data_IF_129821414608
#
_entry.id   IF_129821414608
#
_cell.length_a   1.000
_cell.length_b   1.000
_cell.length_c   1.000
_cell.angle_alpha   90.00
_cell.angle_beta   90.00
_cell.angle_gamma   90.00
#
_symmetry.space_group_name_H-M   'P 1'
#
loop_
_entity.id
_entity.type
_entity.pdbx_description
1 polymer ?
#
# COMPACT_ATOMS: atom_id res chain seq x y z
N UNK A 1 -13.56 0.95 23.49
CA UNK A 1 -13.51 2.06 25.19
C UNK A 1 -13.37 1.55 26.40
N UNK A 2 -14.60 0.07 26.33
CA UNK A 2 -14.32 -0.42 27.30
C UNK A 2 -12.89 -1.59 27.66
N UNK A 3 -12.78 -1.78 26.65
CA UNK A 3 -11.83 -3.06 26.74
C UNK A 3 -10.33 -2.22 27.62
N UNK A 4 -10.16 -0.38 27.34
CA UNK A 4 -9.18 -0.03 27.50
C UNK A 4 -9.06 1.10 28.86
N UNK A 5 -9.94 0.60 29.66
CA UNK A 5 -10.61 0.52 31.03
C UNK A 5 -9.47 0.74 31.83
N UNK A 6 -8.60 1.00 32.80
CA UNK A 6 -7.22 0.76 33.62
C UNK A 6 -6.20 0.38 32.81
N UNK A 7 -6.36 0.44 31.39
CA UNK A 7 -4.82 0.40 30.84
C UNK A 7 -4.35 1.63 31.06
N UNK A 8 -2.69 1.27 31.41
CA UNK A 8 -1.98 2.30 31.68
C UNK A 8 -1.30 3.24 30.36
N UNK A 9 -1.39 2.17 29.13
CA UNK A 9 -1.39 3.15 27.74
C UNK A 9 -2.27 2.66 27.01
N UNK A 10 -2.43 3.40 26.12
CA UNK A 10 -3.67 2.73 24.78
C UNK A 10 -2.83 3.11 23.66
N UNK A 11 -2.89 2.08 22.76
CA UNK A 11 -1.96 2.14 21.26
C UNK A 11 -3.42 2.05 20.39
N UNK A 12 -3.74 2.90 19.62
CA UNK A 12 -4.48 2.35 18.00
C UNK A 12 -3.62 1.92 17.25
N UNK A 13 -3.50 0.98 16.67
CA UNK A 13 -2.78 0.08 15.84
C UNK A 13 -2.94 -0.15 14.40
N UNK A 14 -2.81 0.06 13.11
CA UNK A 14 -3.66 0.32 11.99
C UNK A 14 -2.47 0.32 10.26
N UNK A 15 -2.79 -0.10 9.61
CA UNK A 15 -2.32 0.07 7.99
C UNK A 15 -2.64 1.09 7.57
N UNK A 16 -2.11 2.41 6.80
CA UNK A 16 -2.55 3.60 6.13
C UNK A 16 -2.92 3.00 5.31
N UNK A 17 -2.44 1.92 4.49
CA UNK A 17 -3.41 1.19 3.42
C UNK A 17 -3.39 0.16 3.45
N UNK A 18 -4.37 -0.09 3.22
CA UNK A 18 -4.65 -2.22 3.20
C UNK A 18 -4.38 -2.84 1.84
N UNK A 19 -3.66 -3.13 1.98
CA UNK A 19 -2.30 -4.11 0.67
C UNK A 19 -3.57 -4.47 0.03
N UNK A 20 -4.30 -5.34 0.35
CA UNK A 20 -5.18 -6.76 -0.65
C UNK A 20 -6.56 -5.86 -1.22
N UNK A 21 -7.00 -4.16 -0.65
CA UNK A 21 -7.95 -3.99 -1.16
C UNK A 21 -7.66 -1.88 -1.66
N UNK A 22 -6.13 -1.60 -1.50
CA UNK A 22 -5.89 -0.53 -1.60
C UNK A 22 -6.64 0.75 -0.96
N UNK A 23 -7.46 0.27 0.03
CA UNK A 23 -8.11 1.28 0.74
C UNK A 23 -7.60 1.99 1.47
N UNK A 24 -7.43 3.11 1.55
CA UNK A 24 -6.62 3.98 2.43
C UNK A 24 -7.52 4.80 3.79
N UNK A 25 -6.98 4.10 5.29
CA UNK A 25 -7.31 4.21 6.09
C UNK A 25 -7.99 5.62 6.18
N UNK A 26 -9.07 5.60 7.14
CA UNK A 26 -9.46 6.88 7.97
C UNK A 26 -8.71 7.80 8.67
N UNK A 27 -7.07 7.66 8.41
CA UNK A 27 -6.06 7.85 9.59
C UNK A 27 -6.79 9.16 10.66
N UNK A 28 -7.17 10.19 9.92
CA UNK A 28 -8.06 11.45 10.13
C UNK A 28 -8.96 10.89 12.05
N UNK A 29 -10.00 10.65 11.32
CA UNK A 29 -10.56 9.88 12.38
C UNK A 29 -10.23 8.46 13.55
N UNK A 30 -9.53 8.60 12.96
CA UNK A 30 -8.69 7.91 14.06
C UNK A 30 -7.32 8.33 14.87
N UNK A 31 -7.07 9.61 14.48
CA UNK A 31 -6.51 10.45 15.20
C UNK A 31 -7.30 12.06 16.09
N UNK A 32 -8.79 11.45 15.95
CA UNK A 32 -9.84 12.58 16.53
C UNK A 32 -10.05 11.59 17.60
N UNK A 33 -10.02 10.02 17.70
CA UNK A 33 -10.38 9.03 18.59
C UNK A 33 -9.52 8.76 19.38
N UNK A 34 -8.63 8.64 18.82
CA UNK A 34 -6.67 8.15 19.99
C UNK A 34 -7.25 9.97 20.64
N UNK A 35 -7.13 10.93 20.40
CA UNK A 35 -7.34 12.03 21.59
C UNK A 35 -8.10 12.05 22.45
N UNK A 36 -9.57 11.68 22.02
CA UNK A 36 -10.89 11.71 22.52
C UNK A 36 -10.02 10.72 24.18
N UNK A 37 -9.71 9.51 23.79
CA UNK A 37 -9.62 8.64 24.73
C UNK A 37 -8.01 8.32 25.74
N UNK A 38 -7.18 9.15 24.74
CA UNK A 38 -5.79 9.43 25.36
C UNK A 38 -4.97 8.16 24.85
N UNK A 39 -4.94 8.08 23.87
CA UNK A 39 -4.31 7.07 23.08
C UNK A 39 -3.01 7.12 22.08
N UNK A 40 -2.16 6.23 22.24
CA UNK A 40 -1.49 6.69 20.51
C UNK A 40 -1.54 6.24 19.72
N UNK A 41 -0.90 6.84 18.50
CA UNK A 41 -1.32 6.27 17.04
C UNK A 41 -0.02 5.88 16.72
N UNK A 42 -0.30 4.67 15.94
CA UNK A 42 0.57 3.96 15.05
C UNK A 42 -0.37 3.80 14.08
N UNK A 43 0.55 3.68 12.75
CA UNK A 43 0.07 2.97 11.53
C UNK A 43 1.43 2.89 10.45
N UNK A 44 1.01 1.57 9.99
CA UNK A 44 2.08 0.45 8.95
C UNK A 44 1.60 1.88 7.53
N UNK A 45 2.94 2.51 7.37
CA UNK A 45 3.11 3.35 5.76
C UNK A 45 3.51 2.66 4.71
N UNK A 46 3.32 1.32 4.79
CA UNK A 46 4.63 0.84 4.02
C UNK A 46 3.35 0.48 2.34
N UNK A 47 2.21 0.64 2.13
CA UNK A 47 2.08 1.19 0.79
C UNK A 47 1.19 2.75 0.37
N UNK A 48 2.14 3.41 1.23
CA UNK A 48 2.09 4.96 0.72
C UNK A 48 3.17 5.73 1.01
N UNK A 49 3.84 5.55 1.54
CA UNK A 49 5.15 6.21 1.79
C UNK A 49 5.73 6.43 0.52
N UNK A 50 6.10 7.23 -0.07
CA UNK A 50 6.61 7.68 -1.52
C UNK A 50 5.91 8.07 -2.83
N UNK A 51 4.31 7.99 -2.56
CA UNK A 51 3.14 8.67 -3.47
C UNK A 51 2.25 9.04 -3.47
N UNK A 52 1.55 8.49 -1.79
CA UNK A 52 0.06 9.19 -1.58
C UNK A 52 0.57 10.72 -0.66
N UNK A 53 -0.59 11.44 -0.75
CA UNK A 53 -0.43 12.96 -0.10
C UNK A 53 0.42 13.88 -1.11
N UNK A 54 0.69 15.01 -0.98
CA UNK A 54 0.76 16.02 -1.64
C UNK A 54 2.02 16.09 -2.68
N UNK A 55 3.35 15.71 -1.36
CA UNK A 55 4.24 15.40 -1.72
C UNK A 55 5.01 14.17 -1.41
N UNK A 56 3.76 13.10 -1.07
CA UNK A 56 4.36 11.69 -0.55
C UNK A 56 4.78 11.57 0.25
N UNK A 57 4.42 12.07 1.50
CA UNK A 57 4.95 11.26 2.94
C UNK A 57 4.02 10.92 3.29
N UNK A 58 2.91 10.36 2.82
CA UNK A 58 2.10 8.86 3.01
C UNK A 58 0.37 9.28 3.23
N UNK A 59 0.17 8.31 3.99
CA UNK A 59 -1.44 8.51 4.65
C UNK A 59 -1.53 9.82 5.56
N UNK A 60 -0.70 10.01 6.56
CA UNK A 60 -1.04 11.40 7.56
C UNK A 60 -0.66 12.36 6.53
N UNK A 61 -0.22 12.43 5.73
CA UNK A 61 -0.09 13.78 4.91
C UNK A 61 -1.07 13.99 3.97
N UNK A 62 -1.86 13.13 3.54
CA UNK A 62 -3.03 12.86 2.61
C UNK A 62 -4.44 13.17 3.14
N UNK A 63 -4.15 12.91 4.82
CA UNK A 63 -5.44 13.24 5.79
C UNK A 63 -5.14 14.41 6.33
N UNK A 64 -3.76 15.15 6.17
CA UNK A 64 -3.64 16.43 7.10
C UNK A 64 -3.35 16.33 8.63
N UNK A 65 -3.05 15.08 8.70
CA UNK A 65 -2.99 14.71 10.53
C UNK A 65 -1.65 14.27 10.55
N UNK A 66 -0.64 15.21 10.19
CA UNK A 66 1.01 14.44 10.43
C UNK A 66 1.37 15.09 11.89
N UNK A 67 0.81 16.45 12.17
CA UNK A 67 0.98 16.39 14.47
C UNK A 67 0.65 15.13 15.06
N UNK A 68 -0.37 14.30 14.69
CA UNK A 68 -1.74 13.85 15.23
C UNK A 68 -1.11 12.32 15.26
N UNK A 69 0.14 11.92 14.66
CA UNK A 69 0.91 10.40 14.40
C UNK A 69 1.42 10.25 15.69
N UNK A 70 1.74 9.20 15.97
CA UNK A 70 3.02 8.98 17.53
C UNK A 70 3.93 8.08 16.83
N UNK A 71 3.47 7.02 16.06
CA UNK A 71 4.40 5.73 15.42
C UNK A 71 4.14 5.72 13.99
N UNK A 72 5.07 5.95 12.93
CA UNK A 72 4.84 5.90 11.96
C UNK A 72 6.02 4.31 11.31
N UNK A 73 5.46 2.68 10.64
CA UNK A 73 6.26 2.13 10.20
C UNK A 73 6.25 2.22 8.61
N UNK A 74 7.73 1.73 8.36
CA UNK A 74 7.11 2.05 6.80
C UNK A 74 8.43 1.06 6.19
N UNK A 75 8.48 0.32 4.58
CA UNK A 75 9.35 -0.36 4.46
C UNK A 75 10.79 0.10 2.91
N UNK A 76 11.56 -0.07 2.92
CA UNK A 76 12.72 0.11 1.90
C UNK A 76 12.16 -0.55 0.69
N UNK A 77 11.45 -1.73 1.02
CA UNK A 77 11.78 -2.73 -0.18
C UNK A 77 10.23 -2.51 -0.96
N UNK A 78 9.42 -1.31 -1.05
CA UNK A 78 8.59 -1.15 -2.04
C UNK A 78 8.76 0.25 -2.75
N UNK A 79 7.74 1.46 -2.64
CA UNK A 79 7.55 2.58 -3.31
C UNK A 79 9.09 3.23 -3.46
N UNK A 80 10.14 3.11 -2.27
CA UNK A 80 10.92 3.87 -1.97
C UNK A 80 12.31 3.11 -2.19
N UNK A 81 12.16 1.66 -3.12
CA UNK A 81 13.09 1.49 -4.03
C UNK A 81 14.54 1.00 -3.70
N UNK A 82 14.65 0.71 -1.94
CA UNK A 82 15.94 0.63 -1.52
C UNK A 82 15.95 -1.33 -1.22
N UNK A 83 15.47 -2.11 -2.22
CA UNK A 83 15.69 -3.29 -2.20
C UNK A 83 14.72 -4.29 -0.82
N UNK A 84 15.21 -3.61 0.22
CA UNK A 84 15.07 -4.38 1.54
C UNK A 84 15.16 -3.76 2.65
N UNK A 85 14.64 -3.56 3.79
CA UNK A 85 14.66 -3.17 5.03
C UNK A 85 13.49 -2.84 5.47
N UNK A 86 13.29 -1.73 6.73
CA UNK A 86 12.09 -0.89 7.17
C UNK A 86 12.53 0.32 7.95
N UNK A 87 11.55 0.82 8.66
CA UNK A 87 12.13 2.26 9.57
C UNK A 87 11.08 2.27 10.29
N UNK A 88 11.26 2.45 11.56
CA UNK A 88 10.23 3.35 12.19
C UNK A 88 10.66 4.57 12.72
N UNK A 89 9.61 5.44 12.48
CA UNK A 89 9.47 6.90 12.78
C UNK A 89 9.07 7.38 13.78
N UNK A 90 9.06 7.91 14.90
CA UNK A 90 8.18 8.21 15.80
C UNK A 90 9.02 9.47 16.89
N UNK A 91 8.73 9.95 17.83
CA UNK A 91 9.40 10.81 19.29
C UNK A 91 10.51 10.09 19.29
N UNK A 92 11.93 10.75 19.88
CA UNK A 92 12.64 9.99 20.42
C UNK A 92 12.86 9.50 21.28
N UNK A 93 12.09 9.48 22.63
CA UNK A 93 12.04 8.94 23.28
C UNK A 93 11.46 7.27 23.00
N UNK A 94 10.50 6.95 22.19
CA UNK A 94 10.04 5.76 21.69
C UNK A 94 11.39 4.94 20.48
N UNK A 95 12.07 6.07 19.95
CA UNK A 95 12.73 5.57 18.96
C UNK A 95 14.11 5.06 19.92
N UNK A 96 14.33 5.80 20.86
CA UNK A 96 15.40 5.36 22.03
C UNK A 96 15.09 3.74 23.07
N UNK A 97 14.41 3.66 23.30
CA UNK A 97 13.52 2.98 23.64
C UNK A 97 13.70 1.44 23.00
N UNK A 98 13.01 1.61 21.40
CA UNK A 98 12.88 0.66 21.13
C UNK A 98 14.56 0.40 20.22
N UNK A 99 15.66 0.61 20.38
CA UNK A 99 17.18 0.88 19.93
C UNK A 99 17.79 0.11 20.84
N UNK A 100 17.21 0.05 22.45
CA UNK A 100 17.62 -0.64 23.74
C UNK A 100 16.53 -1.79 24.03
N UNK A 101 15.32 -2.21 23.20
CA UNK A 101 14.15 -3.35 23.22
C UNK A 101 14.00 -3.70 22.60
N UNK A 102 14.10 -3.41 21.45
CA UNK A 102 13.33 -4.49 20.12
C UNK A 102 14.84 -5.30 19.98
N UNK A 103 13.62 -6.45 20.02
CA UNK A 103 14.62 -7.72 19.52
C UNK A 103 15.42 -7.45 18.25
N UNK A 104 14.39 -7.52 17.44
CA UNK A 104 14.63 -7.19 15.73
C UNK A 104 15.77 -6.82 15.64
N UNK A 105 15.90 -5.51 16.07
CA UNK A 105 17.01 -4.26 15.66
C UNK A 105 18.36 -4.87 16.29
N UNK A 106 18.09 -5.43 17.96
CA UNK A 106 19.42 -6.01 19.01
C UNK A 106 19.93 -7.01 18.25
N UNK A 107 19.22 -8.42 17.65
CA UNK A 107 19.41 -9.44 17.13
C UNK A 107 19.90 -10.19 15.85
N UNK A 108 19.27 -8.82 15.12
CA UNK A 108 19.11 -9.46 13.52
C UNK A 108 20.27 -8.74 13.37
N UNK A 109 20.41 -8.85 12.00
CA UNK A 109 21.94 -8.10 10.84
C UNK A 109 21.33 -7.28 10.43
N UNK A 110 22.03 -5.80 10.72
CA UNK A 110 21.57 -4.87 10.04
C UNK A 110 21.55 -4.95 8.58
N UNK A 111 20.72 -3.60 8.02
CA UNK A 111 20.22 -3.30 6.76
C UNK A 111 21.95 -3.61 5.91
N UNK A 112 22.32 -4.23 4.88
CA UNK A 112 23.29 -4.22 3.97
C UNK A 112 23.85 -2.79 3.35
N UNK A 113 24.95 -1.53 3.60
CA UNK A 113 25.54 -0.41 3.35
C UNK A 113 24.85 -0.29 1.90
N UNK A 114 25.08 -0.48 0.78
CA UNK A 114 24.45 -0.51 -0.55
C UNK A 114 23.14 -0.60 -0.36
N UNK A 115 22.32 -1.35 0.51
CA UNK A 115 20.91 -0.94 0.28
C UNK A 115 20.53 0.14 0.75
N UNK A 116 20.79 0.53 2.26
CA UNK A 116 21.14 1.67 2.46
C UNK A 116 21.26 2.81 1.57
N UNK A 117 22.20 2.74 1.10
CA UNK A 117 22.08 4.10 0.47
C UNK A 117 21.42 3.98 -0.81
N UNK A 118 21.29 3.12 -1.75
CA UNK A 118 19.91 3.07 -2.38
C UNK A 118 18.31 3.48 -2.00
N UNK A 119 18.17 3.54 -0.55
CA UNK A 119 17.00 3.70 0.40
C UNK A 119 17.32 5.27 0.09
N UNK A 120 18.78 5.89 0.86
CA UNK A 120 18.60 7.74 0.65
C UNK A 120 18.17 7.99 -0.37
N UNK A 121 19.21 7.28 -1.69
CA UNK A 121 18.52 8.30 -2.83
C UNK A 121 17.18 7.66 -3.74
N UNK A 122 16.40 6.80 -2.98
CA UNK A 122 15.45 7.17 -3.57
C UNK A 122 14.37 7.96 -2.88
N UNK A 123 14.75 8.33 -1.36
CA UNK A 123 13.94 9.18 -0.70
C UNK A 123 14.11 10.66 -1.46
N UNK A 124 15.32 11.05 -2.13
CA UNK A 124 15.96 12.28 -2.21
C UNK A 124 15.24 12.08 -3.80
N UNK A 125 14.94 11.12 -4.31
CA UNK A 125 14.01 11.14 -5.74
C UNK A 125 12.74 11.13 -5.31
N UNK A 126 12.31 10.96 -4.08
CA UNK A 126 10.63 11.55 -4.06
C UNK A 126 10.65 12.69 -4.31
N UNK A 127 11.48 12.95 -3.25
CA UNK A 127 11.90 14.79 -2.91
C UNK A 127 11.46 15.51 -3.59
N UNK A 128 12.17 15.27 -4.82
CA UNK A 128 12.36 15.71 -6.10
C UNK A 128 11.64 15.65 -7.53
N UNK A 129 11.23 14.71 -7.21
CA UNK A 129 10.10 14.07 -8.22
C UNK A 129 8.59 13.91 -8.38
N UNK A 130 8.19 15.05 -8.50
CA UNK A 130 6.53 15.26 -8.16
C UNK A 130 5.75 15.10 -9.49
N UNK A 131 6.40 15.33 -10.36
CA UNK A 131 6.05 14.73 -12.09
C UNK A 131 5.63 12.78 -11.85
N UNK A 132 6.81 12.07 -11.37
CA UNK A 132 6.46 10.47 -10.96
C UNK A 132 5.24 10.34 -10.58
N UNK A 133 4.84 11.36 -9.46
CA UNK A 133 3.78 11.10 -8.85
C UNK A 133 2.16 11.40 -9.75
N UNK A 134 2.57 12.56 -10.45
CA UNK A 134 1.42 12.74 -11.11
C UNK A 134 1.08 12.07 -12.51
N UNK A 135 1.93 11.42 -12.40
CA UNK A 135 2.56 9.90 -13.73
C UNK A 135 1.18 8.95 -13.40
N UNK A 136 2.08 8.89 -11.92
CA UNK A 136 1.20 7.13 -11.47
C UNK A 136 -0.31 7.48 -10.81
N UNK A 137 -0.85 8.72 -10.16
CA UNK A 137 -1.82 9.32 -10.53
C UNK A 137 -3.25 8.98 -12.24
N UNK A 138 -2.13 9.68 -13.23
CA UNK A 138 -3.00 9.76 -14.12
C UNK A 138 -3.11 8.01 -14.50
N UNK A 139 -1.99 7.67 -14.88
CA UNK A 139 -2.02 5.94 -14.89
C UNK A 139 -3.30 5.22 -14.33
N UNK A 140 -3.06 5.31 -13.14
CA UNK A 140 -4.44 4.75 -12.37
C UNK A 140 -5.74 4.87 -12.54
N UNK A 141 -5.91 6.78 -12.62
CA UNK A 141 -6.87 7.01 -13.23
C UNK A 141 -7.24 6.19 -14.28
N UNK A 142 -6.54 6.46 -15.24
CA UNK A 142 -6.74 5.69 -16.97
C UNK A 142 -6.94 4.18 -16.66
N UNK A 143 -6.18 3.75 -15.59
CA UNK A 143 -6.02 1.90 -15.98
C UNK A 143 -7.52 1.59 -15.49
N UNK A 144 -7.93 2.10 -14.29
CA UNK A 144 -9.13 1.82 -13.30
C UNK A 144 -10.56 1.80 -14.93
N UNK A 145 -10.47 2.90 -14.96
CA UNK A 145 -11.52 3.47 -15.99
C UNK A 145 -11.64 2.67 -16.67
N UNK A 146 -10.41 1.75 -17.61
CA UNK A 146 -10.74 0.80 -18.48
C UNK A 146 -10.79 -0.49 -18.26
N UNK A 147 -10.85 -0.75 -16.71
CA UNK A 147 -11.09 -1.89 -16.60
C UNK A 147 -12.69 -1.69 -15.86
N UNK A 148 -13.45 -0.67 -15.42
CA UNK A 148 -14.75 -0.01 -15.51
C UNK A 148 -15.74 -0.58 -16.92
N UNK A 149 -15.32 0.71 -17.51
CA UNK A 149 -15.30 0.33 -19.47
C UNK A 149 -15.64 -1.39 -19.78
N UNK A 150 -14.73 -2.15 -19.22
CA UNK A 150 -14.88 -3.24 -19.41
C UNK A 150 -16.06 -4.28 -19.05
N UNK A 151 -15.98 -3.49 -18.22
CA UNK A 151 -17.34 -3.79 -17.16
C UNK A 151 -17.25 -5.02 -15.56
N UNK A 152 -15.44 -4.74 -14.99
CA UNK A 152 -15.50 -5.13 -14.21
C UNK A 152 -15.79 -5.08 -12.90
N UNK A 153 -15.98 -5.58 -11.78
CA UNK A 153 -16.30 -5.05 -10.63
C UNK A 153 -14.49 -4.78 -10.23
N UNK A 154 -14.83 -3.53 -9.76
CA UNK A 154 -13.93 -3.14 -9.10
C UNK A 154 -14.12 -2.77 -7.43
N UNK A 155 -13.24 -2.83 -6.44
CA UNK A 155 -13.29 -2.28 -5.53
C UNK A 155 -12.94 -0.61 -5.46
N UNK A 156 -13.98 0.04 -4.76
CA UNK A 156 -13.76 1.85 -4.92
C UNK A 156 -12.73 2.19 -4.28
N UNK A 157 -12.12 2.83 -5.26
CA UNK A 157 -10.86 3.78 -4.15
C UNK A 157 -9.63 4.88 -5.46
N UNK A 158 -8.77 5.18 -4.81
CA UNK A 158 -7.98 5.72 -5.47
C UNK A 158 -6.65 5.27 -5.94
N UNK A 159 -6.03 4.50 -4.97
CA UNK A 159 -4.83 4.05 -5.08
C UNK A 159 -4.40 3.47 -6.53
N UNK A 160 -2.91 3.42 -6.73
CA UNK A 160 -2.27 2.44 -7.27
C UNK A 160 -2.52 1.19 -7.06
N UNK A 161 -2.94 0.27 -6.16
CA UNK A 161 -3.49 -0.97 -6.28
C UNK A 161 -4.68 -1.10 -6.34
N UNK A 162 -5.22 -1.78 -7.43
CA UNK A 162 -6.75 -1.84 -8.46
C UNK A 162 -6.86 -3.54 -8.53
N UNK A 163 -7.90 -3.85 -7.56
CA UNK A 163 -8.35 -4.68 -6.84
C UNK A 163 -9.52 -5.42 -8.12
N UNK A 164 -9.57 -6.49 -8.58
CA UNK A 164 -10.57 -6.87 -9.51
C UNK A 164 -11.01 -7.88 -8.98
N UNK A 165 -12.70 -7.97 -8.81
CA UNK A 165 -13.69 -8.64 -7.58
C UNK A 165 -13.59 -10.17 -8.58
N UNK A 166 -13.06 -11.11 -8.59
CA UNK A 166 -13.97 -12.26 -9.28
C UNK A 166 -15.02 -13.39 -8.16
N UNK A 167 -14.47 -13.03 -7.05
CA UNK A 167 -14.85 -13.82 -6.14
C UNK A 167 -14.71 -15.60 -5.97
N UNK A 168 -14.60 -16.39 -7.04
CA UNK A 168 -14.49 -17.60 -7.17
C UNK A 168 -13.22 -17.72 -7.07
N UNK A 169 -12.61 -18.78 -6.52
CA UNK A 169 -10.55 -18.88 -5.73
C UNK A 169 -9.95 -19.55 -7.79
N UNK A 170 -10.72 -20.49 -7.72
CA UNK A 170 -10.59 -21.27 -8.47
C UNK A 170 -10.52 -20.63 -10.10
N UNK A 171 -11.42 -19.70 -10.60
CA UNK A 171 -12.09 -18.67 -11.52
C UNK A 171 -10.59 -17.90 -11.75
N UNK A 172 -10.55 -17.44 -10.34
CA UNK A 172 -9.58 -15.87 -10.28
C UNK A 172 -7.80 -16.78 -10.35
N UNK A 173 -7.95 -18.03 -10.53
CA UNK A 173 -6.80 -19.17 -10.72
C UNK A 173 -6.03 -19.07 -11.97
N UNK A 174 -7.62 -19.72 -12.74
CA UNK A 174 -7.76 -19.44 -14.32
C UNK A 174 -7.77 -18.47 -15.02
N UNK A 175 -8.26 -17.37 -14.68
CA UNK A 175 -8.04 -15.60 -15.40
C UNK A 175 -6.58 -14.98 -14.95
N UNK A 176 -5.70 -15.50 -13.96
CA UNK A 176 -4.29 -15.22 -13.70
C UNK A 176 -3.09 -15.97 -14.87
N UNK A 177 -4.06 -17.10 -15.16
CA UNK A 177 -3.15 -18.08 -15.92
C UNK A 177 -3.62 -17.56 -17.35
N UNK A 178 -4.56 -16.83 -17.72
CA UNK A 178 -4.80 -16.39 -19.15
C UNK A 178 -3.99 -15.07 -19.26
N UNK A 179 -4.19 -14.26 -18.42
CA UNK A 179 -3.54 -12.80 -18.35
C UNK A 179 -2.11 -13.35 -18.71
N UNK A 180 -1.71 -14.10 -18.10
CA UNK A 180 0.22 -14.36 -18.79
C UNK A 180 0.40 -14.94 -19.57
N UNK A 181 -1.01 -15.90 -20.43
CA UNK A 181 -1.02 -16.42 -22.00
C UNK A 181 -0.90 -15.61 -22.72
N UNK A 182 -1.37 -14.34 -22.14
CA UNK A 182 -1.49 -13.21 -23.03
C UNK A 182 -0.75 -11.76 -22.84
N UNK A 183 0.11 -12.37 -22.04
CA UNK A 183 1.79 -11.24 -21.52
C UNK A 183 1.43 -10.68 -20.61
N UNK A 184 0.36 -10.87 -19.68
CA UNK A 184 0.34 -9.38 -18.28
C UNK A 184 0.85 -10.82 -17.04
N UNK A 185 1.57 -10.11 -16.37
CA UNK A 185 1.62 -11.01 -15.21
C UNK A 185 0.50 -10.52 -14.35
N UNK A 186 -0.07 -11.43 -12.99
CA UNK A 186 -1.00 -10.71 -12.30
C UNK A 186 -1.47 -11.94 -10.89
N UNK A 187 -1.46 -11.41 -10.14
CA UNK A 187 -1.71 -12.17 -9.12
C UNK A 187 -3.24 -12.94 -8.19
N UNK A 188 -3.42 -13.56 -8.57
CA UNK A 188 -4.80 -14.28 -7.94
C UNK A 188 -4.64 -14.53 -5.95
N UNK A 189 -5.50 -13.57 -5.54
CA UNK A 189 -5.49 -13.54 -4.10
C UNK A 189 -7.27 -14.22 -3.69
N UNK A 190 -6.50 -15.23 -2.93
CA UNK A 190 -8.04 -15.97 -2.32
C UNK A 190 -7.73 -16.67 -0.76
N UNK A 191 -8.65 -17.22 -0.04
CA UNK A 191 -8.66 -17.46 1.09
C UNK A 191 -7.07 -18.59 0.97
N UNK A 192 -6.26 -18.23 2.63
CA UNK A 192 -6.54 -17.27 3.21
C UNK A 192 -6.34 -15.94 3.44
N UNK A 193 -5.55 -15.37 2.47
CA UNK A 193 -5.09 -13.98 2.06
C UNK A 193 -6.45 -13.27 2.27
N UNK A 194 -7.43 -13.57 1.57
CA UNK A 194 -8.40 -12.45 1.55
C UNK A 194 -9.77 -13.44 2.13
N UNK A 195 -10.73 -13.00 2.81
CA UNK A 195 -12.01 -13.78 3.11
C UNK A 195 -12.50 -14.94 1.81
N UNK A 196 -13.30 -16.04 1.98
CA UNK A 196 -13.54 -16.86 1.16
C UNK A 196 -14.64 -15.85 0.38
N UNK A 197 -15.19 -16.24 -1.61
CA UNK A 197 -16.07 -15.53 -2.05
C UNK A 197 -15.43 -14.34 -2.18
N UNK A 198 -14.16 -13.68 -1.63
CA UNK A 198 -13.42 -12.52 -1.82
C UNK A 198 -12.81 -12.52 -2.69
N UNK A 199 -12.34 -13.40 -3.37
CA UNK A 199 -11.10 -13.65 -4.51
C UNK A 199 -11.04 -12.55 -5.32
N UNK A 200 -9.84 -12.27 -6.05
CA UNK A 200 -9.55 -11.38 -6.46
C UNK A 200 -8.58 -11.57 -7.74
N UNK A 201 -8.00 -10.58 -8.18
CA UNK A 201 -6.88 -10.18 -9.42
C UNK A 201 -6.17 -9.03 -8.72
N UNK A 202 -5.51 -8.71 -7.87
CA UNK A 202 -4.83 -7.51 -7.55
C UNK A 202 -3.91 -6.36 -8.83
N UNK A 203 -3.82 -5.70 -9.62
CA UNK A 203 -3.29 -4.88 -9.97
C UNK A 203 -2.79 -3.86 -9.60
N UNK A 204 -1.62 -3.62 -10.20
CA UNK A 204 -0.24 -2.53 -9.35
C UNK A 204 0.27 -1.53 -10.62
N UNK A 205 -0.46 0.02 -10.10
CA UNK A 205 0.36 0.90 -11.19
C UNK A 205 1.70 1.14 -10.66
N UNK A 206 2.22 1.66 -11.62
CA UNK A 206 3.67 2.15 -11.79
C UNK A 206 3.39 3.83 -12.77
N UNK A 207 4.48 4.22 -11.84
CA UNK A 207 5.00 5.85 -13.12
C UNK A 207 5.90 5.04 -14.34
N UNK A 208 6.07 4.14 -13.94
CA UNK A 208 7.02 3.74 -15.12
C UNK A 208 6.18 2.99 -17.00
N UNK A 209 4.74 2.80 -16.51
CA UNK A 209 4.54 2.21 -17.30
C UNK A 209 3.62 3.28 -18.62
N UNK A 210 4.08 3.06 -19.68
CA UNK A 210 3.37 3.96 -20.90
C UNK A 210 1.81 3.47 -21.13
N UNK A 211 1.46 4.49 -21.63
CA UNK A 211 -0.31 4.58 -22.49
C UNK A 211 -0.17 3.17 -23.26
N UNK A 212 1.24 2.94 -23.81
CA UNK A 212 0.61 1.74 -24.86
C UNK A 212 0.76 0.43 -24.03
N UNK A 213 1.80 0.04 -22.94
CA UNK A 213 1.38 -0.74 -21.79
C UNK A 213 -0.22 -0.56 -21.56
N UNK A 214 -0.51 0.01 -21.01
CA UNK A 214 -1.66 0.18 -20.39
C UNK A 214 -2.81 -0.46 -21.12
N UNK A 215 -2.68 0.26 -22.70
CA UNK A 215 -3.78 -0.60 -23.26
C UNK A 215 -3.73 -1.86 -23.85
N UNK A 216 -2.38 -2.18 -24.17
CA UNK A 216 -2.05 -3.68 -24.33
C UNK A 216 -2.60 -4.88 -23.00
N UNK A 217 -2.29 -4.20 -21.96
CA UNK A 217 -2.58 -5.04 -20.58
C UNK A 217 -4.37 -4.88 -20.46
N UNK A 218 -4.93 -3.54 -21.19
CA UNK A 218 -6.37 -3.72 -20.60
C UNK A 218 -7.32 -4.78 -22.02
N UNK A 219 -6.38 -4.74 -23.17
CA UNK A 219 -6.91 -6.16 -24.20
C UNK A 219 -6.86 -7.13 -23.51
N UNK A 220 -5.30 -7.46 -23.04
CA UNK A 220 -5.58 -8.45 -22.26
C UNK A 220 -6.37 -9.13 -21.06
N UNK A 221 -6.89 -8.14 -20.36
CA UNK A 221 -8.20 -8.03 -19.42
C UNK A 221 -9.40 -8.27 -20.31
N UNK A 222 -9.67 -7.40 -21.66
CA UNK A 222 -10.87 -8.20 -22.49
C UNK A 222 -10.35 -9.47 -22.79
N UNK A 223 -9.24 -9.92 -23.58
CA UNK A 223 -9.81 -11.55 -23.98
C UNK A 223 -9.20 -12.11 -23.00
N UNK A 224 -8.99 -12.16 -21.99
CA UNK A 224 -9.54 -13.10 -20.56
C UNK A 224 -10.96 -13.25 -19.68
N UNK A 225 -11.45 -12.17 -20.50
CA UNK A 225 -12.69 -12.06 -19.77
C UNK A 225 -13.55 -12.67 -20.23
N UNK A 226 -13.34 -12.77 -21.86
CA UNK A 226 -14.08 -13.14 -23.01
C UNK A 226 -14.32 -14.50 -22.62
N UNK A 227 -13.03 -15.19 -22.37
CA UNK A 227 -12.44 -16.75 -22.63
C UNK A 227 -13.06 -17.37 -20.89
N UNK A 228 -13.29 -16.21 -19.75
CA UNK A 228 -12.94 -17.40 -18.50
C UNK A 228 -14.03 -16.65 -18.01
N UNK A 229 -14.91 -15.55 -18.00
CA UNK A 229 -15.96 -15.03 -16.85
C UNK A 229 -17.30 -15.19 -17.71
#
# INVERSE_FOLDING_TARGET
AAVLNGARYKLITTDGVFSMDGTIAKLDKICELAEKYDALVHFDDCHATGFIGDTGRGTHEYHKCMDKVDIITGTLGKALGGASGGYTSAHSEIVNLLRQRSRPYLFSNTVAPPVVAGAIKAIDLVETSINLQTKLKENTKYFRNGLENLGFNLLPGEHPIIPIMIGDASLAAKFAAEMLNNGVYVIAFSYPVVAKGMARIRTQMSASFSKEDLDSALHSFALAKDKIL
#
